data_IF_871329459058
#
_entry.id   IF_871329459058
#
_cell.length_a   1.000
_cell.length_b   1.000
_cell.length_c   1.000
_cell.angle_alpha   90.00
_cell.angle_beta   90.00
_cell.angle_gamma   90.00
#
_symmetry.space_group_name_H-M   'P 1'
#
loop_
_entity.id
_entity.type
_entity.pdbx_description
1 polymer ?
#
# COMPACT_ATOMS: atom_id res chain seq x y z
N UNK A 1 -4.93 -15.93 -4.34
CA UNK A 1 -4.99 -14.15 -4.79
C UNK A 1 -6.90 -14.00 -4.32
N UNK A 2 -7.28 -15.62 -4.45
CA UNK A 2 -9.14 -14.93 -3.91
C UNK A 2 -9.23 -14.94 -2.64
N UNK A 3 -10.38 -13.75 -2.33
CA UNK A 3 -11.20 -13.13 -1.16
C UNK A 3 -10.85 -11.90 -0.91
N UNK A 4 -10.18 -11.42 -1.19
CA UNK A 4 -9.56 -10.28 -0.34
C UNK A 4 -10.70 -8.90 -0.83
N UNK A 5 -10.98 -9.10 -2.28
CA UNK A 5 -12.22 -8.51 -2.69
C UNK A 5 -13.36 -8.81 -2.76
N UNK A 6 -14.10 -9.86 -2.31
CA UNK A 6 -14.83 -10.58 -1.52
C UNK A 6 -15.00 -10.16 -0.27
N UNK A 7 -14.12 -10.17 0.95
CA UNK A 7 -14.07 -9.53 1.81
C UNK A 7 -14.81 -8.12 2.40
N UNK A 8 -13.68 -7.26 1.47
CA UNK A 8 -14.25 -6.11 0.84
C UNK A 8 -15.74 -5.86 1.00
N UNK A 9 -16.20 -6.27 -0.13
CA UNK A 9 -17.54 -6.53 -0.37
C UNK A 9 -18.88 -6.51 0.95
N UNK A 10 -18.06 -8.15 1.63
CA UNK A 10 -19.32 -8.61 2.35
C UNK A 10 -18.83 -7.26 3.86
N UNK A 11 -17.86 -6.76 3.96
CA UNK A 11 -17.83 -6.14 5.23
C UNK A 11 -18.89 -4.35 4.71
N UNK A 12 -19.40 -4.23 3.88
CA UNK A 12 -20.18 -2.90 3.92
C UNK A 12 -19.74 -2.04 3.64
N UNK A 13 -18.14 -1.58 3.73
CA UNK A 13 -17.52 -0.43 3.75
C UNK A 13 -17.39 -0.48 2.23
N UNK A 14 -17.79 1.03 2.17
CA UNK A 14 -17.37 1.61 0.51
C UNK A 14 -15.51 1.73 0.48
N UNK A 15 -15.79 1.24 -0.54
CA UNK A 15 -13.84 0.83 -0.64
C UNK A 15 -13.87 1.16 -2.24
N UNK A 16 -12.76 1.53 -2.53
CA UNK A 16 -12.07 1.74 -4.21
C UNK A 16 -10.35 1.58 -3.45
N UNK A 17 -10.14 0.76 -5.01
CA UNK A 17 -8.76 0.21 -5.59
C UNK A 17 -8.03 0.67 -6.44
N UNK A 18 -6.82 1.07 -6.31
CA UNK A 18 -6.24 1.69 -7.97
C UNK A 18 -5.00 0.69 -7.40
N UNK A 19 -4.14 0.58 -8.14
CA UNK A 19 -2.62 0.03 -8.10
C UNK A 19 -1.85 0.72 -9.48
N UNK A 20 -0.66 1.03 -8.81
CA UNK A 20 0.51 1.73 -9.96
C UNK A 20 1.79 0.18 -9.03
N UNK A 21 2.61 0.91 -10.70
CA UNK A 21 4.36 0.30 -9.95
C UNK A 21 5.02 0.66 -9.10
N UNK A 22 5.86 -0.42 -8.85
CA UNK A 22 7.16 0.31 -7.78
C UNK A 22 8.39 1.73 -8.75
N UNK A 23 8.07 1.38 -9.86
CA UNK A 23 9.02 2.35 -11.06
C UNK A 23 8.94 3.80 -10.68
N UNK A 24 9.63 4.18 -10.89
CA UNK A 24 9.78 5.96 -10.40
C UNK A 24 10.81 6.64 -11.14
N UNK A 25 11.31 6.13 -12.03
CA UNK A 25 12.48 6.57 -12.75
C UNK A 25 11.99 7.56 -14.01
N UNK A 26 12.29 8.47 -14.48
CA UNK A 26 12.25 9.73 -15.21
C UNK A 26 11.16 9.67 -16.22
N UNK A 27 10.26 9.43 -16.15
CA UNK A 27 8.68 8.65 -17.00
C UNK A 27 7.87 9.70 -16.47
N UNK A 28 6.67 10.54 -17.43
CA UNK A 28 5.64 10.98 -16.68
C UNK A 28 4.93 9.68 -16.15
N UNK A 29 5.45 8.59 -16.09
CA UNK A 29 4.37 7.42 -15.78
C UNK A 29 4.60 7.21 -14.01
N UNK A 30 5.64 7.93 -13.62
CA UNK A 30 6.05 7.65 -12.09
C UNK A 30 4.69 7.49 -10.91
N UNK A 31 4.31 6.93 -10.22
CA UNK A 31 3.25 6.75 -9.51
C UNK A 31 1.67 7.11 -10.25
N UNK A 32 1.63 6.83 -11.40
CA UNK A 32 0.33 6.47 -12.52
C UNK A 32 -0.20 5.17 -11.95
N UNK A 33 -1.79 5.63 -11.92
CA UNK A 33 -2.40 4.68 -11.64
C UNK A 33 -3.12 4.07 -13.08
N UNK A 34 -2.24 2.36 -12.83
CA UNK A 34 -2.96 1.78 -14.06
C UNK A 34 -4.16 1.36 -14.28
N UNK A 35 -4.65 0.67 -15.73
CA UNK A 35 -5.87 0.00 -15.62
C UNK A 35 -5.69 -1.16 -15.32
N UNK A 36 -6.80 -1.99 -14.47
CA UNK A 36 -6.90 -2.97 -14.28
C UNK A 36 -7.95 -3.44 -15.84
N UNK A 37 -6.99 -5.08 -15.69
CA UNK A 37 -6.73 -5.87 -16.62
C UNK A 37 -8.03 -6.78 -16.61
N UNK A 38 -8.78 -7.83 -18.07
CA UNK A 38 -9.69 -8.66 -18.50
C UNK A 38 -9.17 -9.56 -19.11
N UNK A 39 -9.87 -11.27 -19.10
CA UNK A 39 -10.29 -11.37 -20.40
C UNK A 39 -10.78 -11.33 -21.26
N UNK A 40 -10.49 -11.30 -22.19
CA UNK A 40 -11.63 -10.60 -23.61
C UNK A 40 -12.52 -12.31 -24.13
N UNK A 41 -13.25 -12.37 -24.84
CA UNK A 41 -13.99 -13.71 -25.55
C UNK A 41 -12.98 -14.49 -26.08
N UNK A 42 -11.94 -14.29 -26.67
CA UNK A 42 -10.93 -15.10 -27.14
C UNK A 42 -9.49 -15.59 -26.15
N UNK A 43 -10.45 -15.19 -25.21
CA UNK A 43 -9.65 -15.88 -23.66
C UNK A 43 -7.90 -15.09 -23.53
N UNK A 44 -7.65 -14.03 -24.38
CA UNK A 44 -6.58 -12.80 -24.03
C UNK A 44 -6.66 -12.13 -23.16
N UNK A 45 -5.38 -11.69 -22.28
CA UNK A 45 -5.67 -10.58 -21.39
C UNK A 45 -5.52 -9.51 -22.02
N UNK A 46 -6.36 -8.54 -21.80
CA UNK A 46 -6.51 -6.77 -22.57
C UNK A 46 -6.51 -6.37 -20.89
N UNK A 47 -6.30 -4.88 -21.47
CA UNK A 47 -5.69 -3.38 -20.24
C UNK A 47 -7.42 -3.10 -20.58
N UNK A 48 -8.16 -3.02 -19.60
CA UNK A 48 -9.46 -2.42 -19.49
C UNK A 48 -9.32 -0.74 -19.88
N UNK A 49 -10.51 0.31 -19.72
CA UNK A 49 -10.29 1.56 -19.27
C UNK A 49 -10.51 1.81 -18.14
N UNK A 50 -10.45 1.34 -16.84
CA UNK A 50 -10.78 1.36 -15.76
C UNK A 50 -9.56 0.86 -14.79
N UNK A 51 -9.44 2.54 -13.92
CA UNK A 51 -8.10 2.52 -13.45
C UNK A 51 -9.11 2.26 -11.73
N UNK A 52 -10.47 2.82 -11.49
CA UNK A 52 -10.40 2.27 -10.23
C UNK A 52 -11.83 0.73 -9.75
N UNK A 53 -11.27 0.32 -9.00
CA UNK A 53 -12.10 -0.88 -8.63
C UNK A 53 -12.78 -0.73 -7.51
N UNK A 54 -14.13 -0.61 -7.86
CA UNK A 54 -15.08 -0.39 -6.17
C UNK A 54 -16.07 -1.42 -6.01
N UNK A 55 -16.64 -1.00 -4.95
CA UNK A 55 -17.89 -1.65 -4.65
C UNK A 55 -19.08 -1.80 -6.23
N UNK A 56 -19.07 -0.64 -6.73
CA UNK A 56 -19.72 -0.87 -8.02
C UNK A 56 -19.68 -1.73 -9.54
N UNK A 57 -18.00 -1.58 -9.04
CA UNK A 57 -17.80 -2.61 -10.06
C UNK A 57 -18.17 -3.55 -10.51
N UNK A 58 -18.38 -3.70 -11.84
CA UNK A 58 -19.33 -5.37 -12.35
C UNK A 58 -17.87 -6.41 -12.60
N UNK A 59 -18.02 -7.58 -11.84
CA UNK A 59 -17.00 -8.83 -12.27
C UNK A 59 -15.58 -7.70 -11.31
N UNK A 60 -15.82 -7.50 -10.44
CA UNK A 60 -14.46 -6.52 -9.69
C UNK A 60 -13.58 -8.03 -9.15
N UNK A 61 -14.09 -9.08 -8.76
CA UNK A 61 -12.99 -10.09 -8.69
C UNK A 61 -12.67 -10.73 -9.51
N UNK A 62 -13.07 -10.82 -10.59
CA UNK A 62 -12.09 -10.96 -11.79
C UNK A 62 -10.93 -10.02 -12.55
N UNK A 63 -11.25 -9.15 -12.64
CA UNK A 63 -10.75 -8.06 -12.94
C UNK A 63 -9.77 -7.71 -11.89
N UNK A 64 -9.73 -7.87 -10.49
CA UNK A 64 -8.53 -8.16 -9.47
C UNK A 64 -7.74 -9.18 -9.72
N UNK A 65 -8.36 -10.55 -10.05
CA UNK A 65 -7.48 -11.81 -10.05
C UNK A 65 -6.83 -11.57 -11.47
N UNK A 66 -7.32 -11.37 -12.36
CA UNK A 66 -6.76 -11.42 -13.96
C UNK A 66 -5.49 -9.81 -13.92
N UNK A 67 -5.70 -9.12 -13.01
CA UNK A 67 -4.87 -8.26 -13.35
C UNK A 67 -3.28 -8.50 -12.24
N UNK A 68 -3.60 -8.67 -11.03
CA UNK A 68 -2.65 -9.71 -10.36
C UNK A 68 -1.72 -10.66 -10.78
N UNK A 69 -2.33 -11.59 -11.11
CA UNK A 69 -1.91 -12.65 -12.30
C UNK A 69 -0.91 -12.70 -13.19
N UNK A 70 -1.40 -11.09 -13.77
CA UNK A 70 -0.39 -10.47 -15.27
C UNK A 70 -0.08 -9.23 -14.99
N UNK A 71 0.04 -8.93 -13.66
CA UNK A 71 1.17 -7.67 -13.56
C UNK A 71 2.77 -8.37 -14.19
N UNK A 72 2.61 -7.12 -14.85
CA UNK A 72 4.14 -7.62 -15.45
C UNK A 72 5.46 -7.51 -14.97
N UNK A 73 5.75 -8.61 -14.09
CA UNK A 73 7.04 -9.08 -13.41
C UNK A 73 7.75 -8.51 -14.63
N UNK A 74 8.93 -7.73 -14.02
CA UNK A 74 10.20 -7.27 -14.73
C UNK A 74 10.05 -6.99 -16.25
N UNK A 75 8.76 -6.53 -16.99
CA UNK A 75 8.87 -5.72 -18.03
C UNK A 75 9.18 -4.49 -18.28
N UNK A 76 10.16 -3.55 -18.33
CA UNK A 76 10.76 -2.60 -17.69
C UNK A 76 10.13 -1.58 -18.95
N UNK A 77 9.69 -0.93 -18.43
CA UNK A 77 9.62 0.27 -19.53
C UNK A 77 10.68 1.01 -20.04
N UNK A 78 11.89 0.75 -19.01
CA UNK A 78 13.21 2.08 -19.44
C UNK A 78 14.49 1.21 -18.88
N UNK A 79 14.38 -0.17 -18.20
CA UNK A 79 15.56 -0.99 -18.39
C UNK A 79 16.44 -0.43 -16.68
N UNK A 80 15.46 0.28 -15.79
CA UNK A 80 15.58 0.18 -14.49
C UNK A 80 15.31 -1.06 -13.92
N UNK A 81 16.44 -0.98 -12.34
CA UNK A 81 15.73 -2.07 -11.06
C UNK A 81 15.30 -1.60 -10.37
N UNK A 82 15.25 -0.06 -10.00
CA UNK A 82 15.50 0.86 -8.85
C UNK A 82 14.12 0.32 -8.70
N UNK A 83 13.49 -0.21 -7.41
CA UNK A 83 11.97 -0.56 -6.94
C UNK A 83 11.74 0.49 -5.73
N UNK A 84 10.98 1.29 -5.81
CA UNK A 84 11.17 2.75 -5.03
C UNK A 84 8.99 2.39 -4.63
N UNK A 85 8.56 1.77 -4.33
CA UNK A 85 7.08 1.90 -4.05
C UNK A 85 7.07 2.78 -3.06
N UNK A 86 7.72 3.36 -1.97
CA UNK A 86 7.37 3.97 -1.10
C UNK A 86 7.47 5.72 -1.95
N UNK A 87 8.24 6.10 -2.34
CA UNK A 87 8.43 6.88 -3.63
C UNK A 87 7.15 7.29 -4.87
N UNK A 88 6.39 6.03 -4.91
CA UNK A 88 5.88 5.43 -6.03
C UNK A 88 4.04 6.37 -4.98
N UNK A 89 4.15 5.61 -4.12
CA UNK A 89 3.17 5.83 -3.20
C UNK A 89 2.71 7.48 -3.44
N UNK A 90 4.07 7.79 -2.51
CA UNK A 90 4.02 9.70 -2.76
C UNK A 90 3.66 10.42 -3.82
N UNK A 91 4.11 9.69 -4.96
CA UNK A 91 3.90 10.53 -6.31
C UNK A 91 2.84 10.33 -6.68
N UNK A 92 2.43 9.12 -6.35
CA UNK A 92 0.58 9.07 -7.08
C UNK A 92 -0.36 9.74 -6.49
N UNK A 93 -0.02 9.92 -4.80
CA UNK A 93 -0.81 10.88 -4.09
C UNK A 93 -0.96 12.46 -4.56
N UNK A 94 0.37 12.57 -5.27
CA UNK A 94 0.22 14.30 -5.53
C UNK A 94 -0.16 14.77 -6.93
N UNK A 95 -0.07 13.47 -7.92
CA UNK A 95 -0.24 13.60 -9.60
C UNK A 95 -1.65 13.64 -9.42
N UNK A 96 -2.52 14.47 -10.46
CA UNK A 96 -3.70 15.35 -10.51
C UNK A 96 -4.33 13.86 -11.36
N UNK A 97 -3.68 13.15 -12.25
CA UNK A 97 -4.50 12.57 -12.97
C UNK A 97 -4.74 10.98 -12.68
N UNK A 98 -4.71 11.18 -11.37
CA UNK A 98 -4.71 9.97 -10.19
C UNK A 98 -5.94 10.42 -8.99
N UNK A 99 -6.67 11.35 -9.15
CA UNK A 99 -7.55 12.27 -7.94
C UNK A 99 -8.50 11.47 -8.12
N UNK A 100 -9.24 11.09 -8.87
CA UNK A 100 -10.31 9.68 -9.01
C UNK A 100 -9.86 8.69 -8.03
N UNK A 101 -8.58 7.74 -7.67
CA UNK A 101 -8.38 7.24 -7.03
C UNK A 101 -7.93 7.28 -5.19
N UNK A 102 -8.00 8.70 -5.01
CA UNK A 102 -8.14 9.15 -3.58
C UNK A 102 -8.89 10.07 -3.18
N UNK A 103 -9.90 9.28 -2.49
CA UNK A 103 -11.11 10.16 -1.99
C UNK A 103 -10.50 10.66 -0.98
N UNK A 104 -11.38 12.30 -0.95
CA UNK A 104 -11.30 12.82 0.50
C UNK A 104 -11.41 12.46 1.76
N UNK A 105 -12.55 11.72 1.85
CA UNK A 105 -13.36 11.24 2.88
C UNK A 105 -12.93 9.42 3.32
N UNK A 106 -12.13 9.25 2.59
CA UNK A 106 -11.40 7.68 3.00
C UNK A 106 -10.46 8.20 3.99
N UNK A 107 -9.87 6.91 4.72
CA UNK A 107 -8.49 6.05 5.24
C UNK A 107 -7.86 5.34 3.76
N UNK A 108 -6.35 5.62 3.27
CA UNK A 108 -5.42 4.96 2.77
C UNK A 108 -4.82 3.69 2.99
N UNK A 109 -5.18 2.61 2.31
CA UNK A 109 -4.44 1.45 3.07
C UNK A 109 -3.32 0.93 1.89
N UNK A 110 -1.93 1.42 1.81
CA UNK A 110 -0.88 0.70 0.61
C UNK A 110 -0.78 -0.50 1.20
N UNK A 111 -0.59 -1.57 0.15
CA UNK A 111 -0.35 -2.90 -0.14
C UNK A 111 1.11 -3.13 -0.67
N UNK A 112 2.12 -2.93 -0.26
CA UNK A 112 3.57 -3.10 -1.24
C UNK A 112 3.51 -4.66 -1.40
N UNK A 113 3.68 -4.74 -2.65
CA UNK A 113 4.31 -6.73 -2.94
C UNK A 113 5.11 -6.52 -4.08
N UNK A 114 6.36 -7.04 -3.37
CA UNK A 114 7.57 -6.67 -4.40
C UNK A 114 8.91 -8.14 -3.52
N UNK A 115 9.08 -8.09 -5.17
CA UNK A 115 10.69 -8.94 -4.24
C UNK A 115 11.97 -8.44 -3.75
N UNK A 116 12.27 -6.86 -3.74
CA UNK A 116 12.75 -5.76 -3.68
C UNK A 116 12.79 -5.15 -2.43
N UNK A 117 13.44 -4.36 -2.32
CA UNK A 117 13.61 -3.36 -0.86
C UNK A 117 13.30 -1.42 -1.72
N UNK A 118 12.94 -1.22 -0.81
CA UNK A 118 12.81 0.42 -1.00
C UNK A 118 14.13 0.84 -1.68
N UNK A 119 14.13 1.42 -2.88
CA UNK A 119 15.02 1.95 -3.53
C UNK A 119 16.57 0.86 -3.85
N UNK A 120 16.26 -0.15 -3.28
CA UNK A 120 17.15 -1.15 -4.30
C UNK A 120 16.85 -0.91 -5.55
N UNK A 121 17.80 -1.92 -6.24
CA UNK A 121 18.08 -1.81 -7.94
C UNK A 121 18.57 -3.06 -8.85
N UNK A 122 17.58 -4.45 -8.36
CA UNK A 122 18.01 -5.55 -8.42
C UNK A 122 19.44 -5.47 -9.16
N UNK A 123 20.50 -5.14 -8.23
CA UNK A 123 21.83 -5.59 -8.43
C UNK A 123 23.03 -3.93 -9.80
N UNK A 124 22.15 -3.64 -9.90
CA UNK A 124 22.20 -3.02 -11.10
C UNK A 124 22.98 -1.69 -11.47
N UNK A 125 22.78 -1.22 -9.63
CA UNK A 125 23.46 0.39 -9.14
C UNK A 125 24.98 0.25 -9.17
N UNK A 126 25.63 -0.83 -9.98
CA UNK A 126 27.24 -0.81 -9.80
C UNK A 126 27.66 0.55 -11.26
N UNK A 127 27.28 0.53 -11.79
CA UNK A 127 27.36 1.64 -13.04
C UNK A 127 26.61 2.80 -13.34
N UNK A 128 26.64 3.82 -13.09
CA UNK A 128 26.26 4.99 -13.62
C UNK A 128 25.36 5.36 -14.76
N UNK A 129 26.01 4.62 -15.80
CA UNK A 129 25.76 4.21 -17.24
C UNK A 129 23.99 3.03 -17.17
N UNK A 130 23.87 1.96 -16.17
CA UNK A 130 23.35 1.32 -16.22
C UNK A 130 21.93 1.74 -15.63
N UNK A 131 22.07 2.88 -14.79
CA UNK A 131 20.70 3.51 -14.53
C UNK A 131 20.21 5.11 -14.48
N UNK A 132 19.44 5.48 -15.24
CA UNK A 132 19.65 6.58 -16.10
C UNK A 132 18.50 7.65 -14.43
N UNK A 133 18.35 7.12 -13.94
CA UNK A 133 18.28 7.63 -12.46
C UNK A 133 19.36 8.26 -11.53
N UNK A 134 20.20 7.49 -11.95
CA UNK A 134 21.17 7.80 -11.32
C UNK A 134 22.30 8.96 -11.74
N UNK A 135 22.21 9.66 -12.85
CA UNK A 135 22.18 10.66 -13.44
C UNK A 135 22.59 12.25 -12.56
N UNK A 136 21.86 11.88 -11.56
CA UNK A 136 21.53 12.92 -10.70
C UNK A 136 22.21 13.04 -9.30
N UNK A 137 22.65 11.66 -8.59
CA UNK A 137 22.93 11.60 -7.48
C UNK A 137 24.41 10.58 -7.61
N UNK A 138 25.39 11.39 -6.57
CA UNK A 138 27.12 10.62 -6.44
C UNK A 138 27.32 9.66 -6.12
N UNK A 139 27.88 8.97 -7.05
CA UNK A 139 27.90 7.09 -7.43
C UNK A 139 28.25 6.66 -6.01
N UNK A 140 29.49 7.62 -5.08
CA UNK A 140 30.27 7.50 -4.10
C UNK A 140 29.37 6.25 -2.45
N UNK A 141 27.93 7.09 -2.83
CA UNK A 141 26.87 6.86 -1.67
C UNK A 141 26.27 5.44 -1.59
N UNK A 142 26.49 4.39 -2.43
CA UNK A 142 25.94 3.32 -3.14
C UNK A 142 25.98 1.98 -1.92
N UNK A 143 25.59 1.53 -1.69
CA UNK A 143 26.29 0.28 -0.97
C UNK A 143 25.35 -1.35 -2.16
N UNK A 144 26.43 -1.57 -2.18
CA UNK A 144 26.16 -2.39 -3.74
C UNK A 144 24.80 -3.20 -3.53
N UNK A 145 24.00 -2.56 -4.82
CA UNK A 145 22.71 -3.08 -5.06
C UNK A 145 21.36 -1.94 -3.80
N UNK A 146 21.84 -0.91 -3.79
CA UNK A 146 20.97 0.58 -3.40
C UNK A 146 21.30 1.41 -4.19
N UNK A 147 20.17 2.58 -4.25
CA UNK A 147 21.00 3.80 -4.69
C UNK A 147 20.36 4.59 -3.00
N UNK A 148 20.62 5.87 -3.34
CA UNK A 148 20.82 6.74 -1.91
C UNK A 148 19.55 7.03 -1.68
N UNK A 149 18.84 6.73 -1.00
CA UNK A 149 17.08 7.09 -0.48
C UNK A 149 17.16 8.99 -0.48
N UNK A 150 16.19 9.22 -1.10
CA UNK A 150 15.72 11.09 -1.14
C UNK A 150 14.31 10.79 -0.28
N UNK A 151 14.30 12.14 0.27
CA UNK A 151 12.86 12.43 1.01
C UNK A 151 11.36 11.62 0.23
N UNK A 152 11.89 11.07 -1.11
CA UNK A 152 10.33 10.48 -1.62
C UNK A 152 10.71 9.01 -0.80
N UNK A 153 11.53 8.29 -0.53
CA UNK A 153 11.62 6.86 -0.37
C UNK A 153 11.22 6.95 1.21
N UNK A 154 10.92 7.76 2.10
CA UNK A 154 10.78 7.95 3.47
C UNK A 154 9.80 8.27 3.88
N UNK A 155 9.29 6.98 5.03
CA UNK A 155 7.75 6.47 5.63
C UNK A 155 7.33 8.47 6.25
N UNK A 156 8.70 9.12 7.32
CA UNK A 156 8.00 10.02 7.95
C UNK A 156 7.48 10.80 6.95
N UNK A 157 8.14 11.42 5.60
CA UNK A 157 7.94 12.50 4.91
C UNK A 157 7.01 12.10 3.46
N UNK A 158 6.20 10.65 3.44
CA UNK A 158 5.08 10.31 3.23
C UNK A 158 4.38 10.49 4.05
N UNK A 159 4.04 10.19 5.27
CA UNK A 159 2.83 11.00 6.55
C UNK A 159 3.42 12.29 6.34
N UNK A 160 4.26 12.76 6.48
CA UNK A 160 4.07 14.18 5.97
C UNK A 160 3.31 15.00 4.90
N UNK A 161 3.45 14.15 3.97
CA UNK A 161 2.75 14.73 2.71
C UNK A 161 1.32 14.43 2.27
N UNK A 162 1.24 13.13 3.32
CA UNK A 162 -0.42 12.81 3.79
C UNK A 162 -0.87 13.58 4.38
N UNK A 163 -0.16 14.32 5.32
CA UNK A 163 -0.64 15.00 6.52
C UNK A 163 -1.41 16.74 6.18
N UNK A 164 -0.35 17.03 5.13
CA UNK A 164 0.06 18.03 4.44
C UNK A 164 -1.06 18.38 3.64
N UNK A 165 -1.79 17.49 2.81
CA UNK A 165 -2.53 17.39 1.80
C UNK A 165 -3.54 17.19 2.39
N UNK A 166 -3.88 15.99 3.43
CA UNK A 166 -5.01 15.82 3.80
C UNK A 166 -4.94 15.54 5.59
N UNK A 167 -4.87 16.84 6.35
CA UNK A 167 -4.82 16.81 7.49
C UNK A 167 -5.02 15.84 8.52
N UNK A 168 -6.18 15.24 8.37
CA UNK A 168 -7.17 14.26 9.24
C UNK A 168 -6.60 12.49 8.38
N UNK A 169 -6.18 12.53 7.25
CA UNK A 169 -5.98 11.43 6.29
C UNK A 169 -5.48 9.96 7.22
N UNK A 170 -5.93 8.85 7.81
CA UNK A 170 -5.54 8.08 8.56
C UNK A 170 -4.80 7.21 7.01
N UNK A 171 -3.88 6.61 6.94
CA UNK A 171 -2.77 5.87 6.42
C UNK A 171 -2.30 4.52 7.24
N UNK A 172 -2.31 3.11 6.66
CA UNK A 172 -2.20 2.39 7.07
C UNK A 172 -0.60 1.43 6.03
N UNK A 173 -0.29 1.32 6.15
CA UNK A 173 1.13 0.41 5.01
C UNK A 173 0.93 -1.28 5.26
N UNK A 174 0.97 -2.25 4.22
CA UNK A 174 0.81 -3.39 4.43
C UNK A 174 2.18 -3.62 3.51
N UNK A 175 2.78 -5.12 3.70
CA UNK A 175 3.80 -5.34 3.29
C UNK A 175 3.83 -6.67 2.55
N UNK A 176 3.93 -7.36 1.31
CA UNK A 176 3.88 -8.71 0.80
C UNK A 176 5.43 -8.73 0.48
N UNK A 177 6.46 -9.00 1.78
CA UNK A 177 7.85 -9.55 0.89
C UNK A 177 8.94 -10.31 1.12
N UNK A 178 10.19 -10.64 1.09
CA UNK A 178 11.05 -10.91 1.27
C UNK A 178 11.35 -10.34 2.42
N UNK A 179 10.93 -10.86 3.68
CA UNK A 179 10.59 -10.77 5.38
C UNK A 179 12.00 -11.12 5.63
N UNK A 180 12.38 -9.83 6.57
CA UNK A 180 14.05 -9.55 6.76
C UNK A 180 14.76 -10.32 7.80
N UNK A 181 15.07 -11.41 7.26
CA UNK A 181 15.73 -12.74 8.05
C UNK A 181 15.47 -14.07 7.35
N UNK A 182 13.90 -13.74 6.33
CA UNK A 182 13.86 -15.18 5.73
C UNK A 182 14.82 -15.55 4.78
N UNK A 183 16.34 -16.20 5.04
CA UNK A 183 17.01 -16.79 4.28
C UNK A 183 16.72 -17.60 3.32
N UNK A 184 15.63 -18.64 3.28
CA UNK A 184 15.11 -19.68 2.23
C UNK A 184 14.21 -18.83 1.32
N UNK A 185 13.10 -18.17 1.77
CA UNK A 185 12.53 -17.18 0.29
C UNK A 185 13.59 -16.31 -0.21
N UNK A 186 13.98 -15.90 0.60
CA UNK A 186 15.31 -14.74 0.11
C UNK A 186 16.04 -15.41 -1.21
N UNK A 187 16.67 -16.51 -0.90
CA UNK A 187 17.28 -17.70 -1.59
C UNK A 187 16.83 -18.09 -2.88
N UNK A 188 15.25 -18.65 -2.71
CA UNK A 188 14.15 -18.87 -3.97
C UNK A 188 13.95 -17.52 -4.66
N UNK A 189 14.00 -16.77 -4.15
CA UNK A 189 14.05 -15.09 -5.44
C UNK A 189 15.37 -14.73 -5.77
N UNK A 190 15.93 -14.94 -4.92
CA UNK A 190 17.91 -14.72 -5.40
C UNK A 190 18.13 -15.63 -6.73
N UNK A 191 17.58 -16.53 -6.74
CA UNK A 191 17.86 -17.95 -7.74
C UNK A 191 16.94 -17.22 -9.09
N UNK A 192 15.80 -16.74 -9.24
CA UNK A 192 15.50 -16.17 -10.01
C UNK A 192 15.63 -14.94 -10.78
N UNK A 193 15.80 -13.82 -9.87
CA UNK A 193 16.88 -12.70 -10.33
C UNK A 193 16.94 -12.19 -8.74
N UNK A 194 17.68 -10.87 -9.01
CA UNK A 194 18.55 -10.19 -7.90
C UNK A 194 17.59 -9.97 -7.16
N UNK A 195 17.19 -10.55 -5.76
CA UNK A 195 16.46 -10.02 -4.63
C UNK A 195 16.75 -9.52 -3.48
N UNK A 196 16.22 -8.42 -2.86
CA UNK A 196 16.34 -8.25 -1.33
C UNK A 196 15.35 -8.35 -0.55
N UNK A 197 15.43 -8.17 0.70
CA UNK A 197 14.57 -8.03 2.13
C UNK A 197 14.13 -6.60 1.94
N UNK A 198 12.53 -6.75 2.05
CA UNK A 198 11.89 -5.76 2.24
C UNK A 198 11.69 -5.20 3.27
N UNK A 199 12.99 -4.06 4.48
CA UNK A 199 13.15 -3.75 5.17
C UNK A 199 12.75 -2.74 5.30
N UNK A 200 12.52 -1.82 4.18
CA UNK A 200 11.92 -0.30 4.45
C UNK A 200 10.52 -0.59 4.64
N UNK A 201 10.27 -1.50 3.74
CA UNK A 201 8.07 -1.69 3.63
C UNK A 201 7.97 -2.23 5.66
N UNK A 202 8.88 -2.86 5.71
CA UNK A 202 8.73 -3.72 6.99
C UNK A 202 8.86 -2.67 7.79
N UNK A 203 9.54 -1.67 8.39
CA UNK A 203 9.55 -0.23 9.03
C UNK A 203 8.22 0.08 8.77
N UNK A 204 7.99 0.58 7.67
CA UNK A 204 6.72 1.50 7.26
C UNK A 204 5.27 0.16 7.91
N UNK A 205 5.20 -0.77 7.53
CA UNK A 205 4.20 -1.48 8.33
C UNK A 205 4.09 -1.18 9.67
N UNK A 206 5.47 -1.31 10.36
CA UNK A 206 5.54 -1.41 11.26
C UNK A 206 5.14 -0.09 12.53
N UNK A 207 5.36 0.81 12.13
CA UNK A 207 5.26 1.98 12.18
C UNK A 207 3.83 2.49 11.70
N UNK A 208 2.75 1.93 11.14
CA UNK A 208 1.58 2.14 10.70
C UNK A 208 0.60 0.92 11.37
N UNK A 209 1.46 -0.01 11.94
CA UNK A 209 -0.05 -0.84 12.13
C UNK A 209 -0.20 -1.59 11.39
N UNK A 210 0.09 -2.32 10.14
CA UNK A 210 0.00 -2.64 9.42
C UNK A 210 0.31 -4.42 9.67
N UNK A 211 0.29 -4.84 8.76
CA UNK A 211 0.44 -6.66 8.13
C UNK A 211 1.36 -6.52 7.29
N UNK A 212 2.65 -7.80 8.21
CA UNK A 212 3.60 -7.75 7.13
C UNK A 212 3.21 -9.67 6.56
N UNK A 213 3.22 -9.96 5.47
CA UNK A 213 3.35 -11.02 4.44
C UNK A 213 4.56 -11.26 4.25
N UNK A 214 4.51 -12.59 3.21
CA UNK A 214 5.25 -13.05 2.85
C UNK A 214 5.36 -13.49 1.01
N UNK A 215 6.22 -12.95 0.46
CA UNK A 215 6.06 -13.20 -1.23
C UNK A 215 6.49 -14.45 -1.67
N UNK A 216 6.99 -15.46 -0.53
CA UNK A 216 7.34 -16.58 -1.11
C UNK A 216 6.12 -17.79 -0.83
N UNK A 217 5.60 -17.39 -0.04
CA UNK A 217 3.83 -17.74 0.08
C UNK A 217 3.17 -18.62 -1.36
N UNK A 218 3.37 -19.82 -1.52
CA UNK A 218 2.42 -20.22 -2.41
C UNK A 218 1.02 -20.06 -2.94
N UNK A 219 0.82 -19.44 -1.80
CA UNK A 219 -0.57 -18.60 -2.04
C UNK A 219 -0.82 -17.00 -1.19
N UNK A 220 -1.23 -16.17 -1.87
CA UNK A 220 -1.08 -14.76 -1.01
C UNK A 220 -2.83 -14.43 -0.42
N UNK A 221 -3.89 -15.95 -0.97
CA UNK A 221 -4.87 -15.48 -0.24
C UNK A 221 -5.35 -15.51 1.16
N UNK A 222 -4.47 -16.21 1.82
CA UNK A 222 -4.71 -15.74 3.62
C UNK A 222 -4.20 -14.40 3.87
N UNK A 223 -3.30 -13.92 3.36
CA UNK A 223 -2.36 -13.16 3.71
C UNK A 223 -3.25 -11.60 3.44
N UNK A 224 -3.98 -11.83 2.06
CA UNK A 224 -4.25 -10.41 1.71
C UNK A 224 -6.22 -10.42 2.59
N UNK A 225 -6.68 -11.86 3.15
CA UNK A 225 -7.41 -11.75 3.59
C UNK A 225 -7.51 -11.23 4.84
N UNK A 226 -6.19 -11.22 5.84
CA UNK A 226 -5.93 -10.64 6.76
C UNK A 226 -5.61 -9.04 6.54
N UNK A 227 -5.09 -8.89 5.46
CA UNK A 227 -4.94 -7.06 5.02
C UNK A 227 -6.41 -6.69 4.66
N UNK A 228 -7.08 -7.31 4.44
CA UNK A 228 -8.79 -6.76 4.10
C UNK A 228 -9.49 -6.63 5.41
N UNK A 229 -9.14 -7.94 6.49
CA UNK A 229 -9.45 -7.78 7.68
C UNK A 229 -9.04 -6.48 8.45
N UNK A 230 -7.56 -6.10 8.10
CA UNK A 230 -7.10 -4.80 9.30
C UNK A 230 -7.66 -3.42 8.54
N UNK A 231 -7.55 -3.77 6.92
CA UNK A 231 -8.44 -2.45 6.68
C UNK A 231 -9.45 -2.13 7.19
N UNK A 232 -10.69 -3.09 6.87
CA UNK A 232 -12.20 -3.25 7.75
C UNK A 232 -12.42 -2.70 8.98
N UNK A 233 -10.96 -3.69 10.00
CA UNK A 233 -11.00 -3.19 11.37
C UNK A 233 -10.62 -1.42 11.49
N UNK A 234 -9.87 -0.97 10.37
CA UNK A 234 -9.27 0.04 10.65
C UNK A 234 -10.59 0.99 10.60
N UNK A 235 -11.65 0.55 10.26
CA UNK A 235 -12.88 1.85 9.56
C UNK A 235 -13.67 1.51 11.02
N UNK A 236 -13.57 0.47 11.83
CA UNK A 236 -14.30 0.43 12.74
C UNK A 236 -13.33 0.48 13.98
N UNK A 237 -12.25 0.94 14.16
CA UNK A 237 -11.46 1.89 15.44
C UNK A 237 -10.35 2.50 15.39
N UNK A 238 -10.10 3.06 16.29
CA UNK A 238 -9.34 4.32 16.16
C UNK A 238 -8.25 4.11 17.52
N UNK A 239 -6.86 3.81 16.68
CA UNK A 239 -5.76 3.93 17.76
C UNK A 239 -4.88 5.11 18.11
N UNK A 240 -5.39 4.97 19.48
CA UNK A 240 -4.87 6.41 19.96
C UNK A 240 -2.91 6.44 20.49
N UNK A 241 -3.00 7.27 20.73
CA UNK A 241 -1.05 7.57 20.99
C UNK A 241 -0.63 6.63 22.09
N UNK A 242 -1.18 6.43 23.17
CA UNK A 242 -0.59 5.85 24.49
C UNK A 242 -2.18 5.13 24.38
N UNK A 243 -2.40 3.95 25.91
CA UNK A 243 -3.46 3.52 26.58
C UNK A 243 -4.14 4.78 27.34
N UNK A 244 -5.07 5.13 27.26
CA UNK A 244 -5.85 5.79 28.16
C UNK A 244 -6.03 5.30 29.58
N UNK A 245 -5.78 6.91 30.62
CA UNK A 245 -5.86 6.77 31.98
C UNK A 245 -7.75 6.32 32.42
N UNK A 246 -8.55 6.95 31.44
CA UNK A 246 -10.12 6.92 32.19
C UNK A 246 -10.56 6.22 30.33
N UNK A 247 -11.52 6.18 30.16
CA UNK A 247 -12.41 5.85 29.01
C UNK A 247 -12.48 7.25 28.26
N UNK A 248 -12.15 6.98 26.80
CA UNK A 248 -12.15 8.20 25.94
C UNK A 248 -13.42 8.30 25.47
N UNK A 249 -13.78 10.41 25.52
CA UNK A 249 -14.99 10.96 25.27
C UNK A 249 -14.65 10.82 23.54
N UNK A 250 -15.32 10.67 23.30
CA UNK A 250 -15.84 10.22 21.21
C UNK A 250 -16.89 10.73 20.99
N UNK A 251 -17.40 11.78 20.11
CA UNK A 251 -17.72 12.41 19.74
C UNK A 251 -17.71 12.24 18.15
N UNK A 252 -18.97 12.11 17.15
CA UNK A 252 -19.06 11.34 15.88
C UNK A 252 -20.17 12.34 15.04
N UNK A 253 -19.14 13.21 13.81
CA UNK A 253 -20.16 13.94 13.29
C UNK A 253 -20.09 13.40 11.97
N UNK A 254 -21.39 13.35 11.46
CA UNK A 254 -22.56 13.54 11.73
C UNK A 254 -22.83 12.75 13.11
N UNK A 255 -23.81 12.60 13.84
CA UNK A 255 -24.21 11.59 15.02
C UNK A 255 -24.60 10.51 14.45
N UNK A 256 -24.49 9.45 13.91
CA UNK A 256 -24.61 8.31 13.64
C UNK A 256 -26.14 7.90 14.82
N UNK A 257 -26.70 7.33 14.40
CA UNK A 257 -27.76 6.41 15.05
C UNK A 257 -27.40 6.02 16.11
N UNK A 258 -27.57 4.37 15.95
CA UNK A 258 -26.98 3.94 17.27
C UNK A 258 -25.79 3.19 16.58
N UNK A 259 -24.70 3.80 17.49
CA UNK A 259 -23.25 3.41 17.44
C UNK A 259 -22.84 3.00 18.91
N UNK A 260 -22.69 1.57 18.84
CA UNK A 260 -21.85 1.16 19.95
C UNK A 260 -20.40 1.24 20.14
N UNK A 261 -20.06 1.88 21.53
CA UNK A 261 -18.42 2.18 21.40
C UNK A 261 -18.00 1.84 22.76
N UNK A 262 -16.52 0.77 22.00
CA UNK A 262 -15.83 -0.09 23.03
C UNK A 262 -14.67 0.02 23.14
N UNK A 263 -13.91 -0.03 24.22
CA UNK A 263 -12.36 0.30 24.26
C UNK A 263 -12.04 -1.14 24.90
N UNK A 264 -10.24 -1.02 24.10
CA UNK A 264 -9.35 -1.95 24.82
C UNK A 264 -7.98 -1.67 24.44
N UNK A 265 -7.20 -1.82 25.24
CA UNK A 265 -5.95 -1.11 25.53
C UNK A 265 -5.92 -0.03 25.04
N UNK A 266 -5.44 0.65 24.18
CA UNK A 266 -4.52 1.99 23.22
C UNK A 266 -6.23 1.94 21.91
N UNK A 267 -6.65 1.28 21.78
CA UNK A 267 -8.24 1.20 20.91
C UNK A 267 -9.10 2.09 21.36
N UNK A 268 -10.12 1.92 19.98
CA UNK A 268 -11.46 2.60 20.37
C UNK A 268 -12.10 1.85 18.96
N UNK A 269 -13.30 1.53 19.66
CA UNK A 269 -13.80 -0.03 18.48
C UNK A 269 -15.66 0.84 18.74
N UNK A 270 -15.88 0.72 16.83
CA UNK A 270 -17.10 1.17 16.49
C UNK A 270 -18.06 0.13 15.98
N UNK A 271 -19.23 0.06 16.73
CA UNK A 271 -19.90 -1.02 15.83
C UNK A 271 -21.37 -0.84 15.90
N UNK A 272 -22.06 -0.20 14.57
CA UNK A 272 -21.52 -0.56 13.02
C UNK A 272 -20.52 0.42 13.30
N UNK A 273 -19.54 -0.35 12.14
CA UNK A 273 -18.34 0.72 11.54
C UNK A 273 -18.93 2.24 11.21
N UNK A 274 -17.78 3.48 11.39
CA UNK A 274 -18.15 4.34 10.70
C UNK A 274 -18.49 4.17 9.28
N UNK A 275 -19.39 5.06 8.75
CA UNK A 275 -19.45 5.68 7.42
C UNK A 275 -18.68 6.92 6.86
N UNK A 276 -18.19 6.75 5.64
CA UNK A 276 -18.03 7.63 4.44
C UNK A 276 -17.97 9.00 5.08
N UNK A 277 -17.70 9.88 5.59
CA UNK A 277 -17.76 10.97 5.71
C UNK A 277 -17.76 11.53 7.43
N UNK A 278 -17.63 10.45 8.58
CA UNK A 278 -18.05 10.70 9.89
C UNK A 278 -16.62 11.10 10.11
N UNK A 279 -16.62 11.90 11.13
CA UNK A 279 -15.75 12.39 11.98
C UNK A 279 -15.58 12.30 13.11
N UNK A 280 -14.61 11.55 13.60
CA UNK A 280 -14.36 11.19 14.94
C UNK A 280 -13.39 12.07 15.51
N UNK A 281 -13.99 12.86 16.96
CA UNK A 281 -13.16 13.45 17.79
C UNK A 281 -13.06 12.46 19.00
N UNK A 282 -11.54 12.17 19.55
CA UNK A 282 -11.47 11.52 20.42
C UNK A 282 -10.39 12.55 21.52
N UNK A 283 -11.25 12.83 22.79
CA UNK A 283 -10.71 13.64 23.60
C UNK A 283 -10.30 12.25 24.88
N UNK A 284 -8.90 12.36 25.45
CA UNK A 284 -7.84 11.80 26.29
C UNK A 284 -7.31 11.95 27.15
N UNK A 285 -6.64 11.74 27.87
CA UNK A 285 -5.40 11.52 28.54
C UNK A 285 -4.34 10.29 28.91
N UNK A 286 -3.14 10.37 28.48
CA UNK A 286 -2.40 9.04 28.93
C UNK A 286 -2.52 8.20 29.91
N UNK A 287 -2.00 7.26 30.35
CA UNK A 287 -1.26 6.68 31.76
C UNK A 287 -0.15 7.20 31.73
#
# INVERSE_FOLDING_TARGET
LNGMVTKLENSGASWQMCYTTTHVALNPEAGQVMTWKKTNASNKVVSTNLKVLSNNTANKENLFLTTMGNMAVGKRIDGSGAEQGIAATRIAIDRSDNKDCFRDDAAIAAIYMTDEDEASCGGRCKNKADEPDLATHPVSKYKEGYIALSNYNQFDKLLARLQEKWSKKAFTGHAIVIKPGDKDCWKAQDSQDVAFYGKEYNKLRAASGGILGDICASSYASQLNKIATRIVESTSSVTLRCTPSADPTVVVTPSPGTLNISYSGNKIFFDPALESGDQVTVTYRCK
#
